data_IF_697873858456
#
_entry.id   IF_697873858456
#
_cell.length_a   1.000
_cell.length_b   1.000
_cell.length_c   1.000
_cell.angle_alpha   90.00
_cell.angle_beta   90.00
_cell.angle_gamma   90.00
#
_symmetry.space_group_name_H-M   'P 1'
#
loop_
_entity.id
_entity.type
_entity.pdbx_description
1 polymer ?
#
# COMPACT_ATOMS: atom_id res chain seq x y z
N UNK A 1 3.73 -30.92 -59.89
CA UNK A 1 5.35 -30.51 -60.22
C UNK A 1 6.02 -30.07 -59.23
N UNK A 2 6.91 -30.71 -58.34
CA UNK A 2 8.17 -30.88 -57.25
C UNK A 2 8.09 -29.27 -56.69
N UNK A 3 7.86 -29.51 -55.29
CA UNK A 3 9.23 -30.04 -54.42
C UNK A 3 9.37 -29.34 -53.05
N UNK A 4 9.13 -30.04 -51.81
CA UNK A 4 9.77 -30.16 -50.83
C UNK A 4 9.56 -30.76 -49.66
N UNK A 5 10.57 -31.43 -49.36
CA UNK A 5 10.78 -32.18 -47.88
C UNK A 5 11.88 -32.18 -47.59
N UNK A 6 13.53 -32.50 -46.22
CA UNK A 6 12.51 -32.55 -45.30
C UNK A 6 13.38 -32.04 -43.78
N UNK A 7 13.11 -32.25 -42.90
CA UNK A 7 13.78 -32.20 -41.21
C UNK A 7 13.79 -31.24 -40.91
N UNK A 8 13.28 -31.44 -39.73
CA UNK A 8 13.19 -31.10 -38.14
C UNK A 8 12.98 -32.70 -37.54
N UNK A 9 13.96 -33.45 -36.79
CA UNK A 9 13.99 -34.56 -36.02
C UNK A 9 14.81 -33.94 -34.84
N UNK A 10 14.27 -34.44 -33.76
CA UNK A 10 14.69 -34.44 -32.54
C UNK A 10 14.67 -34.12 -31.32
N UNK A 11 13.34 -34.12 -30.34
CA UNK A 11 13.66 -34.11 -28.67
C UNK A 11 14.80 -34.47 -27.99
N UNK A 12 15.47 -33.73 -27.51
CA UNK A 12 16.49 -33.98 -26.48
C UNK A 12 16.07 -34.33 -25.21
N UNK A 13 15.76 -35.26 -24.99
CA UNK A 13 15.73 -35.92 -23.23
C UNK A 13 17.03 -36.19 -22.81
N UNK A 14 17.58 -35.43 -21.86
CA UNK A 14 18.80 -35.71 -21.36
C UNK A 14 18.50 -35.98 -19.97
N UNK A 15 18.07 -36.61 -19.18
CA UNK A 15 18.14 -37.23 -17.92
C UNK A 15 19.49 -38.14 -17.66
N UNK A 16 20.08 -37.45 -16.58
CA UNK A 16 21.12 -38.00 -15.64
C UNK A 16 20.75 -38.25 -14.37
N UNK A 17 20.35 -39.87 -14.34
CA UNK A 17 20.38 -40.53 -13.12
C UNK A 17 22.11 -40.18 -12.44
N UNK A 18 22.46 -40.11 -11.15
CA UNK A 18 23.82 -40.09 -10.41
C UNK A 18 23.30 -40.33 -9.05
N UNK A 19 23.85 -41.69 -8.66
CA UNK A 19 24.28 -42.29 -7.49
C UNK A 19 23.79 -41.72 -6.04
N UNK A 20 23.26 -42.69 -5.34
CA UNK A 20 23.17 -43.06 -3.90
C UNK A 20 24.65 -43.13 -3.59
N UNK A 21 24.72 -42.38 -2.17
CA UNK A 21 25.68 -42.95 -1.48
C UNK A 21 25.55 -41.77 -0.04
N UNK A 22 25.29 -42.67 1.25
CA UNK A 22 25.75 -42.26 2.53
C UNK A 22 25.05 -40.92 3.24
N UNK A 23 24.51 -40.68 4.24
CA UNK A 23 24.09 -40.27 5.80
C UNK A 23 25.21 -39.73 6.45
N UNK A 24 25.69 -38.62 6.38
CA UNK A 24 26.43 -38.22 7.39
C UNK A 24 25.25 -36.76 7.87
N UNK A 25 24.79 -36.92 8.94
CA UNK A 25 24.18 -35.76 9.71
C UNK A 25 25.02 -34.73 10.19
N UNK A 26 24.78 -33.38 9.30
CA UNK A 26 25.35 -32.26 9.70
C UNK A 26 24.07 -31.44 10.02
N UNK A 27 24.18 -30.29 10.95
CA UNK A 27 23.21 -29.48 11.19
C UNK A 27 23.24 -28.31 10.34
N UNK A 28 22.75 -28.33 9.05
CA UNK A 28 23.08 -27.30 8.52
C UNK A 28 22.27 -25.83 9.26
N UNK A 29 23.03 -24.90 10.11
CA UNK A 29 22.33 -23.68 10.16
C UNK A 29 21.89 -23.05 9.92
N UNK A 30 20.72 -22.87 9.86
CA UNK A 30 19.51 -22.05 8.85
C UNK A 30 20.61 -20.75 9.01
N UNK A 31 20.69 -19.71 7.62
CA UNK A 31 21.02 -18.91 7.66
C UNK A 31 20.09 -17.67 8.26
N UNK A 32 20.12 -17.15 9.11
CA UNK A 32 19.36 -16.30 9.87
C UNK A 32 18.78 -15.01 8.67
N UNK A 33 17.88 -15.20 7.41
CA UNK A 33 17.20 -14.13 7.56
C UNK A 33 16.45 -13.26 8.23
N UNK A 34 17.76 -12.36 8.81
CA UNK A 34 17.21 -11.25 9.76
C UNK A 34 16.23 -10.29 9.01
N UNK A 35 14.84 -10.84 9.19
CA UNK A 35 13.81 -10.27 8.80
C UNK A 35 13.18 -9.10 9.84
N UNK A 36 13.80 -7.84 9.39
CA UNK A 36 13.54 -6.55 10.19
C UNK A 36 12.58 -6.39 10.78
N UNK A 37 12.27 -6.74 12.32
CA UNK A 37 11.29 -6.59 13.33
C UNK A 37 11.74 -5.34 13.93
N UNK A 38 10.06 -4.62 13.88
CA UNK A 38 10.39 -3.26 14.90
C UNK A 38 10.70 -3.06 16.30
N UNK A 39 11.88 -2.73 17.23
CA UNK A 39 12.13 -3.30 18.00
C UNK A 39 11.18 -3.61 19.12
N UNK A 40 9.55 -2.65 19.26
CA UNK A 40 9.07 -3.21 19.85
C UNK A 40 8.10 -4.64 19.80
N UNK A 41 8.89 -5.37 18.67
CA UNK A 41 8.33 -6.42 18.45
C UNK A 41 9.19 -7.53 19.64
N UNK A 42 10.47 -6.80 19.96
CA UNK A 42 11.61 -7.72 20.39
C UNK A 42 10.91 -7.55 22.26
N UNK A 43 10.03 -6.74 22.76
CA UNK A 43 9.55 -6.34 24.07
C UNK A 43 8.23 -7.60 24.55
N UNK A 44 8.65 -9.00 25.07
CA UNK A 44 7.26 -9.80 25.27
C UNK A 44 6.17 -8.92 25.52
N UNK A 45 6.14 -7.86 26.49
CA UNK A 45 5.06 -7.33 26.98
C UNK A 45 4.23 -6.58 25.89
N UNK A 46 4.62 -6.07 24.82
CA UNK A 46 4.16 -5.65 24.11
C UNK A 46 3.74 -6.66 22.96
N UNK A 47 4.58 -8.01 22.62
CA UNK A 47 4.28 -8.66 21.73
C UNK A 47 3.43 -9.67 22.09
N UNK A 48 2.92 -9.64 23.60
CA UNK A 48 1.61 -10.44 24.03
C UNK A 48 0.08 -9.26 23.96
N UNK A 49 0.30 -8.47 23.98
CA UNK A 49 -0.42 -7.13 23.74
C UNK A 49 -0.54 -7.14 22.42
N UNK A 50 0.18 -7.08 21.51
CA UNK A 50 0.22 -7.54 19.80
C UNK A 50 -0.02 -8.46 18.98
N UNK A 51 0.34 -9.79 19.83
CA UNK A 51 0.12 -11.46 19.71
C UNK A 51 -1.51 -11.79 18.95
N UNK A 52 -2.81 -11.10 18.49
CA UNK A 52 -3.26 -10.80 17.53
C UNK A 52 -3.36 -10.54 16.45
N UNK A 53 -2.06 -9.50 16.40
CA UNK A 53 -2.05 -8.63 15.17
C UNK A 53 -0.45 -8.98 14.82
N UNK A 54 -0.15 -9.88 14.96
CA UNK A 54 1.42 -10.57 14.09
C UNK A 54 1.44 -11.47 13.48
N UNK A 55 0.41 -12.34 13.58
CA UNK A 55 -0.08 -13.55 13.20
C UNK A 55 -1.77 -13.58 12.38
N UNK A 56 -2.47 -12.86 12.23
CA UNK A 56 -3.41 -12.89 11.87
C UNK A 56 -3.62 -13.32 10.01
N UNK A 57 -4.22 -14.32 10.08
CA UNK A 57 -4.09 -14.84 9.26
C UNK A 57 -4.14 -13.98 7.56
N UNK A 58 -3.15 -13.68 6.32
CA UNK A 58 -3.32 -12.86 5.53
C UNK A 58 -4.84 -12.91 4.60
N UNK A 59 -5.48 -12.08 4.94
CA UNK A 59 -7.27 -12.04 4.80
C UNK A 59 -6.62 -11.48 3.44
N UNK A 60 -7.33 -12.42 2.24
CA UNK A 60 -7.40 -12.12 1.14
C UNK A 60 -8.88 -11.59 0.61
N UNK A 61 -8.93 -10.50 -0.04
CA UNK A 61 -10.50 -10.42 -0.60
C UNK A 61 -10.64 -9.91 -2.16
N UNK A 62 -11.22 -11.36 -2.75
CA UNK A 62 -10.94 -11.35 -4.19
C UNK A 62 -9.48 -11.80 -4.42
N UNK A 63 -8.80 -10.88 -5.76
CA UNK A 63 -7.12 -11.16 -6.04
C UNK A 63 -6.28 -10.18 -5.02
N UNK A 64 -7.27 -8.78 -4.10
CA UNK A 64 -5.92 -8.56 -3.14
C UNK A 64 -6.33 -8.63 -1.62
N UNK A 65 -4.71 -8.69 -0.96
CA UNK A 65 -4.30 -8.55 -0.04
C UNK A 65 -5.16 -7.20 0.63
N UNK A 66 -6.00 -7.68 2.13
CA UNK A 66 -6.08 -6.34 2.89
C UNK A 66 -4.77 -5.77 3.24
N UNK A 67 -4.81 -4.57 3.27
CA UNK A 67 -3.94 -4.07 4.55
C UNK A 67 -4.24 -4.54 5.63
N UNK A 68 -3.06 -4.53 6.72
CA UNK A 68 -3.07 -4.40 8.06
C UNK A 68 -2.77 -3.14 8.31
N UNK A 69 -3.49 -2.84 9.42
CA UNK A 69 -3.50 -1.50 9.76
C UNK A 69 -1.95 -1.04 10.00
N UNK A 70 -1.06 -1.73 10.87
CA UNK A 70 0.31 -1.43 11.02
C UNK A 70 1.20 -1.23 9.69
N UNK A 71 0.36 -1.49 8.59
CA UNK A 71 1.44 -1.42 7.69
C UNK A 71 0.55 -0.50 6.73
N UNK A 72 -0.13 0.21 7.32
CA UNK A 72 -1.12 1.80 6.62
C UNK A 72 0.01 2.80 7.58
N UNK A 73 0.21 3.71 7.13
CA UNK A 73 0.89 5.55 6.85
C UNK A 73 0.57 6.37 6.17
N UNK A 74 1.09 7.69 6.33
CA UNK A 74 1.00 9.21 5.38
C UNK A 74 1.92 8.80 4.06
N UNK A 75 1.35 9.17 3.15
CA UNK A 75 1.76 8.97 1.72
C UNK A 75 1.93 7.55 1.23
N UNK A 76 0.92 6.54 1.73
CA UNK A 76 1.03 5.14 1.37
C UNK A 76 -0.37 5.06 0.11
N UNK A 77 0.04 4.57 -0.82
CA UNK A 77 -1.18 3.94 -2.07
C UNK A 77 -1.74 2.93 -1.85
N UNK A 78 -3.02 3.08 -1.56
CA UNK A 78 -3.92 1.71 -1.64
C UNK A 78 -5.06 1.78 -2.22
N UNK A 79 -5.84 0.84 -2.59
CA UNK A 79 -6.67 0.71 -3.65
C UNK A 79 -7.97 0.39 -2.93
N UNK A 80 -8.42 1.46 -3.42
CA UNK A 80 -10.47 1.60 -3.23
C UNK A 80 -10.95 0.90 -4.35
N UNK A 81 -11.49 -0.48 -3.61
CA UNK A 81 -12.70 -1.26 -4.81
C UNK A 81 -13.83 -0.82 -4.59
N UNK A 82 -14.22 -1.49 -6.16
CA UNK A 82 -15.46 -0.75 -6.24
C UNK A 82 -16.31 -0.95 -5.33
N UNK A 83 -17.64 -0.20 -5.68
CA UNK A 83 -18.58 0.30 -4.82
C UNK A 83 -19.64 -0.80 -3.78
N UNK A 84 -20.06 -1.28 -5.06
CA UNK A 84 -20.41 -2.73 -4.44
C UNK A 84 -19.83 -4.10 -3.19
N UNK A 85 -19.00 -3.91 -3.24
CA UNK A 85 -17.88 -4.52 -2.67
C UNK A 85 -17.35 -4.06 -1.36
N UNK A 86 -17.57 -3.01 -0.70
CA UNK A 86 -17.74 -2.00 0.48
C UNK A 86 -18.89 -1.28 0.79
N UNK A 87 -19.74 -1.79 0.16
CA UNK A 87 -21.53 -1.11 0.98
C UNK A 87 -21.22 -0.77 1.96
N UNK A 88 -20.79 -2.08 3.30
CA UNK A 88 -20.90 -2.01 4.69
C UNK A 88 -20.01 -1.32 5.22
N UNK A 89 -19.43 -0.47 4.38
CA UNK A 89 -18.24 0.17 5.15
C UNK A 89 -18.23 1.67 4.78
N UNK A 90 -19.23 2.02 3.71
CA UNK A 90 -19.87 3.93 2.70
C UNK A 90 -20.54 4.17 4.30
N UNK A 91 -20.03 5.12 4.48
CA UNK A 91 -21.27 6.38 4.98
C UNK A 91 -21.80 7.23 4.17
N UNK A 92 -22.73 7.98 4.38
CA UNK A 92 -23.49 8.98 3.59
C UNK A 92 -22.97 9.49 2.73
N UNK A 93 -21.84 10.27 3.23
CA UNK A 93 -20.85 11.08 2.39
C UNK A 93 -20.35 10.13 0.87
N UNK A 94 -20.24 8.86 1.31
CA UNK A 94 -19.59 8.12 -0.01
C UNK A 94 -20.26 7.43 -0.82
N UNK A 95 -21.66 7.22 -0.02
CA UNK A 95 -23.02 6.66 -0.49
C UNK A 95 -23.25 7.48 -1.41
N UNK A 96 -22.86 8.38 -2.11
CA UNK A 96 -23.80 9.26 -3.08
C UNK A 96 -22.82 9.79 -4.40
N UNK A 97 -21.89 9.51 -4.08
CA UNK A 97 -20.29 9.54 -4.54
C UNK A 97 -20.64 8.87 -6.12
N UNK A 98 -20.39 9.36 -7.58
CA UNK A 98 -20.71 8.69 -8.40
C UNK A 98 -19.75 7.26 -8.74
N UNK A 99 -20.19 6.39 -9.24
CA UNK A 99 -19.90 5.16 -9.32
C UNK A 99 -18.08 5.12 -10.03
N UNK A 100 -17.82 6.01 -10.76
CA UNK A 100 -16.78 6.10 -11.37
C UNK A 100 -15.81 6.97 -10.33
N UNK A 101 -15.64 7.24 -9.11
CA UNK A 101 -14.91 7.57 -8.05
C UNK A 101 -14.53 6.24 -7.61
N UNK A 102 -15.04 4.97 -7.43
CA UNK A 102 -14.41 3.65 -6.88
C UNK A 102 -13.66 3.14 -8.54
N UNK A 103 -13.21 1.90 -7.10
CA UNK A 103 -12.01 1.00 -8.15
C UNK A 103 -10.84 1.76 -8.69
N UNK A 104 -10.00 2.72 -7.74
CA UNK A 104 -9.59 3.47 -7.88
C UNK A 104 -8.36 3.52 -6.99
N UNK A 105 -6.69 3.52 -7.41
CA UNK A 105 -5.90 4.33 -5.99
C UNK A 105 -6.11 5.51 -5.59
N UNK A 106 -5.68 5.15 -4.07
CA UNK A 106 -5.76 6.17 -3.22
C UNK A 106 -4.87 6.39 -2.36
N UNK A 107 -4.14 7.70 -2.21
CA UNK A 107 -3.24 7.98 -1.55
C UNK A 107 -3.40 8.38 -0.03
N UNK A 108 -3.01 7.91 0.53
CA UNK A 108 -3.12 8.10 2.14
C UNK A 108 -2.98 9.40 3.00
N UNK A 109 -3.69 10.22 3.18
CA UNK A 109 -3.58 11.80 4.07
C UNK A 109 -3.26 11.35 5.37
N UNK A 110 -3.98 11.06 6.11
CA UNK A 110 -4.20 10.75 7.33
C UNK A 110 -4.86 9.57 7.75
N UNK A 111 -4.59 9.14 9.04
CA UNK A 111 -5.40 7.89 9.58
C UNK A 111 -5.41 8.02 11.53
N UNK A 112 -6.82 7.94 11.64
CA UNK A 112 -7.48 8.13 12.87
C UNK A 112 -7.48 6.82 13.19
N UNK A 113 -6.59 6.33 14.29
CA UNK A 113 -6.26 5.00 14.70
C UNK A 113 -7.73 4.91 16.04
N UNK A 114 -8.63 4.84 16.62
CA UNK A 114 -9.37 4.91 16.88
C UNK A 114 -9.67 3.33 18.02
N UNK A 115 -8.97 2.44 17.94
CA UNK A 115 -8.66 1.19 18.48
C UNK A 115 -8.01 0.34 17.52
N UNK A 116 -7.83 -0.85 18.17
CA UNK A 116 -6.71 -1.69 17.70
C UNK A 116 -7.07 -2.92 16.11
N UNK A 117 -8.63 -2.52 15.85
CA UNK A 117 -8.66 -2.87 14.88
C UNK A 117 -10.17 -1.77 13.72
N UNK A 118 -10.16 -0.47 14.60
CA UNK A 118 -10.69 0.44 14.27
C UNK A 118 -9.60 1.67 13.84
N UNK A 119 -9.94 1.91 12.44
CA UNK A 119 -9.21 3.13 12.16
C UNK A 119 -10.27 3.78 11.09
N UNK A 120 -9.98 5.59 10.91
CA UNK A 120 -10.71 5.99 9.61
C UNK A 120 -9.41 6.57 9.24
N UNK A 121 -9.57 6.63 7.22
CA UNK A 121 -8.41 6.59 6.70
C UNK A 121 -9.27 8.04 6.03
N UNK A 122 -8.23 9.17 5.81
CA UNK A 122 -8.41 10.08 5.24
C UNK A 122 -7.54 10.10 3.96
N UNK A 123 -8.12 10.33 2.75
CA UNK A 123 -7.28 9.92 1.24
C UNK A 123 -7.99 10.88 0.30
N UNK A 124 -7.27 11.39 -0.70
CA UNK A 124 -7.25 11.51 -1.63
C UNK A 124 -7.37 10.60 -2.88
N UNK A 125 -8.01 10.81 -4.10
CA UNK A 125 -8.44 9.68 -4.95
C UNK A 125 -6.77 9.90 -5.86
N UNK A 126 -6.45 8.81 -6.71
CA UNK A 126 -5.84 8.83 -7.83
C UNK A 126 -6.16 8.50 -9.20
N UNK A 127 -5.78 8.84 -10.12
CA UNK A 127 -6.40 8.82 -11.63
C UNK A 127 -4.99 7.88 -12.46
N UNK A 128 -5.51 7.59 -13.32
CA UNK A 128 -4.52 7.27 -14.75
C UNK A 128 -4.93 7.95 -15.60
N UNK A 129 -4.48 8.90 -16.53
CA UNK A 129 -4.68 9.76 -17.49
C UNK A 129 -3.78 8.94 -18.88
N UNK A 130 -4.39 8.33 -19.46
CA UNK A 130 -3.98 8.04 -20.85
C UNK A 130 -3.25 9.26 -21.77
N UNK A 131 -2.06 8.76 -22.06
CA UNK A 131 -1.56 9.97 -23.45
C UNK A 131 -2.07 10.65 -24.23
N UNK A 132 -3.63 10.51 -24.54
CA UNK A 132 -4.58 11.10 -25.50
C UNK A 132 -5.39 12.07 -24.70
N UNK A 133 -5.20 11.36 -23.31
CA UNK A 133 -6.23 12.60 -22.64
C UNK A 133 -5.22 13.82 -21.71
N UNK A 134 -3.76 13.42 -21.71
CA UNK A 134 -2.50 14.37 -21.11
C UNK A 134 -3.09 15.65 -22.55
N UNK A 135 -2.93 14.99 -24.00
CA UNK A 135 -3.17 15.82 -24.91
C UNK A 135 -3.97 16.91 -24.79
N UNK A 136 -5.11 16.77 -24.39
CA UNK A 136 -6.08 17.23 -24.80
C UNK A 136 -7.09 18.03 -23.46
N UNK A 137 -5.94 17.97 -22.03
CA UNK A 137 -6.50 18.98 -21.17
C UNK A 137 -6.12 20.60 -21.53
N UNK A 138 -6.75 21.34 -21.14
CA UNK A 138 -6.03 22.28 -21.44
C UNK A 138 -5.49 23.01 -19.90
N UNK A 139 -4.77 23.99 -20.00
CA UNK A 139 -4.23 24.35 -18.51
C UNK A 139 -4.92 24.39 -17.14
N UNK A 140 -5.92 24.75 -17.36
CA UNK A 140 -6.86 25.12 -15.75
C UNK A 140 -7.47 23.44 -15.54
N UNK A 141 -7.88 22.37 -16.41
CA UNK A 141 -8.05 21.16 -16.24
C UNK A 141 -6.81 20.74 -15.36
N UNK A 142 -5.39 21.25 -15.95
CA UNK A 142 -4.29 20.61 -14.84
C UNK A 142 -3.79 21.11 -13.57
N UNK A 143 -4.29 21.77 -13.57
CA UNK A 143 -4.47 22.65 -12.02
C UNK A 143 -4.95 21.44 -10.86
N UNK A 144 -5.78 20.43 -11.73
CA UNK A 144 -6.56 19.71 -10.69
C UNK A 144 -5.79 18.24 -10.19
N UNK A 145 -4.40 17.91 -11.00
CA UNK A 145 -3.72 16.95 -10.63
C UNK A 145 -2.12 16.86 -10.64
N UNK A 146 -2.09 16.65 -9.66
CA UNK A 146 -0.20 16.28 -9.07
C UNK A 146 0.13 14.72 -9.99
N UNK A 147 1.33 14.83 -11.13
CA UNK A 147 1.64 13.52 -11.61
C UNK A 147 2.55 13.03 -10.45
N UNK A 148 2.50 11.21 -10.71
CA UNK A 148 3.20 10.58 -10.18
C UNK A 148 3.95 10.09 -11.05
N UNK A 149 6.07 10.19 -10.47
CA UNK A 149 6.44 9.08 -11.28
C UNK A 149 6.32 8.09 -11.29
N UNK A 150 6.75 7.49 -12.47
CA UNK A 150 7.03 8.10 -13.71
C UNK A 150 6.55 8.27 -14.84
N UNK A 151 5.63 9.25 -14.44
CA UNK A 151 4.62 10.21 -15.30
C UNK A 151 5.39 11.83 -15.61
N UNK A 152 5.18 12.10 -16.93
CA UNK A 152 6.17 13.49 -16.95
C UNK A 152 5.85 14.23 -16.10
N UNK A 153 6.28 15.37 -16.06
CA UNK A 153 5.84 16.56 -14.74
C UNK A 153 4.90 17.48 -15.31
N UNK A 154 4.31 17.77 -14.60
CA UNK A 154 3.11 18.77 -14.69
C UNK A 154 3.75 20.30 -15.41
N UNK A 155 2.81 20.43 -16.76
CA UNK A 155 3.19 21.13 -17.78
C UNK A 155 3.51 22.63 -17.40
N UNK A 156 2.60 23.10 -16.53
CA UNK A 156 2.58 24.68 -15.85
C UNK A 156 3.68 24.94 -14.20
N UNK A 157 3.38 23.83 -13.39
CA UNK A 157 4.73 24.10 -12.05
C UNK A 157 5.40 23.49 -12.52
N UNK A 158 5.96 22.22 -13.39
CA UNK A 158 6.91 21.21 -13.39
C UNK A 158 7.05 20.15 -12.09
N UNK A 159 5.70 20.91 -11.04
CA UNK A 159 5.76 19.63 -9.91
C UNK A 159 5.72 17.70 -10.46
N UNK A 160 6.35 17.05 -9.43
CA UNK A 160 6.32 15.54 -9.90
C UNK A 160 6.78 14.82 -8.69
N UNK A 161 5.89 14.24 -8.12
CA UNK A 161 5.69 13.20 -6.53
C UNK A 161 6.28 12.19 -7.18
N UNK A 162 7.05 11.80 -6.25
CA UNK A 162 8.09 10.91 -6.14
C UNK A 162 7.96 9.56 -5.50
N UNK A 163 7.83 8.50 -5.45
CA UNK A 163 7.99 7.57 -4.51
C UNK A 163 9.41 7.23 -3.70
N UNK A 164 9.25 6.60 -2.64
CA UNK A 164 10.32 6.07 -1.55
C UNK A 164 10.82 5.31 -2.54
N UNK A 165 10.20 4.32 -2.89
CA UNK A 165 11.20 3.43 -3.85
C UNK A 165 11.16 3.71 -5.39
N UNK A 166 11.92 4.04 -6.31
CA UNK A 166 12.14 4.96 -7.53
C UNK A 166 11.87 3.86 -8.19
N UNK A 167 11.90 2.36 -8.03
CA UNK A 167 11.83 1.38 -9.08
C UNK A 167 9.90 1.05 -9.09
N UNK A 168 9.46 1.74 -9.86
CA UNK A 168 8.08 1.41 -9.91
C UNK A 168 8.04 -0.15 -10.08
N UNK A 169 7.79 -1.28 -9.09
CA UNK A 169 7.14 -2.32 -9.62
C UNK A 169 6.28 -2.61 -10.29
N UNK A 170 6.53 -3.90 -10.98
CA UNK A 170 5.51 -3.93 -12.15
C UNK A 170 4.15 -3.69 -11.66
N UNK A 171 3.35 -2.85 -12.28
CA UNK A 171 2.16 -3.21 -12.07
C UNK A 171 1.74 -1.28 -11.83
N UNK A 172 2.25 -0.34 -11.46
CA UNK A 172 1.92 0.65 -11.40
C UNK A 172 2.14 1.44 -12.79
N UNK A 173 1.06 1.81 -13.15
CA UNK A 173 1.28 2.14 -14.44
C UNK A 173 1.20 3.13 -15.03
N UNK A 174 2.06 3.93 -16.10
CA UNK A 174 2.62 5.30 -16.76
C UNK A 174 1.61 6.11 -16.58
N UNK A 175 1.87 6.89 -16.13
CA UNK A 175 0.42 8.41 -15.99
C UNK A 175 -0.05 7.67 -14.75
N UNK A 176 -0.03 7.88 -13.65
CA UNK A 176 -0.69 8.44 -12.26
C UNK A 176 -0.41 9.49 -11.73
N UNK A 177 -1.82 10.19 -11.35
CA UNK A 177 -1.63 11.41 -11.18
C UNK A 177 -2.79 11.39 -9.56
N UNK A 178 -2.39 12.48 -8.71
CA UNK A 178 -3.03 12.29 -7.76
C UNK A 178 -3.79 13.72 -8.22
N UNK A 179 -5.36 13.14 -7.55
CA UNK A 179 -6.72 14.55 -8.19
C UNK A 179 -6.77 15.34 -6.92
N UNK A 180 -6.29 16.73 -6.99
CA UNK A 180 -6.78 17.48 -5.94
C UNK A 180 -8.32 18.16 -6.00
N UNK A 181 -8.78 18.18 -7.03
CA UNK A 181 -10.41 18.61 -7.31
C UNK A 181 -11.30 17.65 -6.48
N UNK A 182 -10.95 16.41 -6.43
CA UNK A 182 -12.08 15.82 -5.62
C UNK A 182 -12.11 15.81 -4.04
N UNK A 183 -10.86 16.48 -3.25
CA UNK A 183 -10.72 16.65 -2.21
C UNK A 183 -10.77 15.41 -1.53
N UNK A 184 -10.88 15.61 -0.10
CA UNK A 184 -10.48 14.54 1.04
C UNK A 184 -12.09 14.01 1.35
N UNK A 185 -11.71 12.36 1.38
CA UNK A 185 -12.10 11.28 0.97
C UNK A 185 -11.87 10.88 3.12
N UNK A 186 -12.93 10.30 3.51
CA UNK A 186 -12.95 9.24 4.71
C UNK A 186 -13.30 7.91 4.61
N UNK A 187 -12.86 6.58 5.23
CA UNK A 187 -13.36 5.52 5.18
C UNK A 187 -12.78 4.62 6.22
N UNK A 188 -13.33 3.69 6.41
CA UNK A 188 -12.88 2.84 7.27
C UNK A 188 -11.65 2.00 6.44
N UNK A 189 -10.66 1.66 7.28
CA UNK A 189 -9.46 1.24 6.32
C UNK A 189 -9.50 -0.53 6.14
N UNK A 190 -10.43 -1.19 6.69
CA UNK A 190 -10.95 -2.41 6.41
C UNK A 190 -11.62 -2.77 4.93
N UNK A 191 -12.12 -1.20 4.35
CA UNK A 191 -12.76 -1.21 3.06
C UNK A 191 -11.55 -1.20 1.90
N UNK A 192 -10.50 -1.08 2.79
CA UNK A 192 -9.52 -0.71 1.83
C UNK A 192 -8.38 -1.74 1.26
N UNK A 193 -7.76 -1.97 -0.02
CA UNK A 193 -7.06 -2.61 -0.35
C UNK A 193 -5.36 -2.50 -0.82
N UNK A 194 -4.72 -3.61 -0.65
CA UNK A 194 -3.11 -3.48 -0.96
C UNK A 194 -3.00 -2.90 -2.06
N UNK A 195 -2.69 -1.95 -2.73
CA UNK A 195 -2.39 -1.45 -4.26
C UNK A 195 -2.05 -2.57 -5.34
N UNK A 196 -0.95 -3.32 -4.95
CA UNK A 196 -0.55 -4.63 -5.69
C UNK A 196 -0.97 -5.73 -5.22
N UNK A 197 -1.29 -6.20 -5.77
CA UNK A 197 -1.51 -8.02 -5.49
C UNK A 197 -0.66 -8.87 -5.14
N UNK A 198 1.03 -8.41 -5.33
CA UNK A 198 2.05 -8.91 -5.22
C UNK A 198 2.96 -8.02 -4.21
N UNK A 199 2.02 -7.30 -3.36
CA UNK A 199 2.39 -6.66 -1.83
C UNK A 199 2.51 -7.55 -0.68
N UNK A 200 3.77 -8.40 -0.30
CA UNK A 200 3.80 -8.98 0.94
C UNK A 200 3.74 -8.47 1.97
N UNK A 201 3.32 -8.86 3.38
CA UNK A 201 3.37 -8.28 4.17
C UNK A 201 4.57 -7.59 4.97
N UNK A 202 5.90 -8.02 4.34
CA UNK A 202 7.19 -7.78 4.51
C UNK A 202 7.36 -6.89 3.47
N UNK A 203 6.91 -6.55 2.15
CA UNK A 203 7.46 -6.68 1.27
C UNK A 203 6.92 -4.94 0.39
N UNK A 204 7.60 -4.00 1.30
CA UNK A 204 7.46 -2.47 0.33
C UNK A 204 6.23 -2.21 0.22
N UNK A 205 5.77 -0.63 1.01
CA UNK A 205 4.63 -0.18 0.86
C UNK A 205 4.98 0.89 -0.52
N UNK A 206 3.98 0.62 -1.43
CA UNK A 206 3.97 1.83 -2.19
C UNK A 206 3.76 3.18 -1.12
N UNK A 207 5.05 3.89 -1.16
CA UNK A 207 4.52 5.47 -0.45
C UNK A 207 5.31 6.43 -0.93
N UNK A 208 4.70 7.69 -1.39
CA UNK A 208 5.15 8.56 -1.59
C UNK A 208 6.75 9.18 -0.72
N UNK A 209 7.58 9.87 -1.07
CA UNK A 209 8.42 10.41 -0.75
C UNK A 209 8.03 11.56 0.12
N UNK A 210 8.48 11.56 1.48
CA UNK A 210 8.27 13.07 2.50
C UNK A 210 7.76 14.34 1.59
N UNK A 211 8.68 14.96 0.91
CA UNK A 211 8.39 15.68 0.25
C UNK A 211 7.78 16.25 -0.47
N UNK A 212 7.55 15.09 -1.06
CA UNK A 212 6.04 14.90 -2.01
C UNK A 212 5.06 14.76 -1.51
N UNK A 213 4.86 14.09 -0.17
CA UNK A 213 3.93 13.87 0.72
C UNK A 213 3.27 15.45 0.87
N UNK A 214 4.28 16.26 1.30
CA UNK A 214 4.20 17.60 1.98
C UNK A 214 3.18 18.43 0.69
N UNK A 215 3.80 18.22 -0.40
CA UNK A 215 3.35 19.28 -1.90
C UNK A 215 2.16 18.83 -2.06
N UNK A 216 1.85 17.38 -1.83
CA UNK A 216 0.49 17.07 -1.91
C UNK A 216 -0.80 17.99 -0.60
N UNK A 217 -0.26 17.99 0.26
CA UNK A 217 -0.86 17.87 1.06
C UNK A 217 -0.98 20.07 1.37
N UNK A 218 0.02 20.57 0.62
CA UNK A 218 -0.18 21.94 0.21
C UNK A 218 -0.56 21.93 -0.69
N UNK A 219 -0.84 21.78 -1.83
CA UNK A 219 -2.10 21.84 -2.82
C UNK A 219 -3.30 21.55 -2.27
N UNK A 220 -3.75 20.45 -1.08
CA UNK A 220 -5.00 20.90 -1.06
C UNK A 220 -5.19 21.88 0.31
N UNK A 221 -4.52 22.31 0.45
CA UNK A 221 -4.41 23.70 1.28
C UNK A 221 -4.85 23.69 2.69
N UNK A 222 -4.06 22.06 2.84
CA UNK A 222 -4.23 21.27 4.48
C UNK A 222 -2.70 21.53 4.85
N UNK A 223 -2.18 21.71 6.50
CA UNK A 223 -0.85 21.45 6.58
C UNK A 223 -0.78 20.38 6.77
N UNK A 224 0.60 19.62 6.43
CA UNK A 224 1.31 18.55 6.69
C UNK A 224 0.57 17.41 7.66
N UNK A 225 0.27 16.85 8.17
CA UNK A 225 0.39 15.57 9.10
C UNK A 225 2.09 15.69 9.21
N UNK A 226 2.34 15.33 10.37
CA UNK A 226 3.79 14.75 10.53
C UNK A 226 3.61 13.07 9.55
N UNK A 227 5.23 13.35 9.24
CA UNK A 227 5.48 11.74 8.25
C UNK A 227 5.90 11.00 9.70
N UNK A 228 4.84 10.28 9.88
CA UNK A 228 5.14 9.48 10.81
C UNK A 228 5.35 8.45 10.21
N UNK A 229 6.18 7.35 10.41
CA UNK A 229 6.47 5.72 10.47
C UNK A 229 5.36 4.68 10.85
N UNK A 230 5.16 4.10 10.38
CA UNK A 230 3.73 3.37 11.03
C UNK A 230 4.11 2.29 12.51
N UNK A 231 5.07 2.19 12.72
CA UNK A 231 5.72 1.72 14.04
C UNK A 231 5.26 2.90 14.96
N UNK A 232 5.91 4.32 14.82
CA UNK A 232 5.27 5.35 15.83
C UNK A 232 4.29 5.70 16.08
N UNK A 233 3.07 5.52 14.67
CA UNK A 233 1.69 5.47 14.97
C UNK A 233 0.93 5.14 16.11
N UNK A 234 1.37 3.42 16.08
CA UNK A 234 1.01 2.64 16.90
C UNK A 234 1.75 2.82 18.82
N UNK A 235 2.84 3.01 18.79
CA UNK A 235 3.25 3.94 19.47
C UNK A 235 2.44 4.53 20.42
N UNK A 236 2.30 5.53 20.01
CA UNK A 236 1.80 7.19 19.87
C UNK A 236 0.12 6.40 20.71
N UNK A 237 -0.79 5.49 19.97
CA UNK A 237 -1.67 4.82 20.07
C UNK A 237 -1.62 3.88 21.60
N UNK A 238 -0.56 3.29 21.72
CA UNK A 238 -0.66 2.62 22.78
C UNK A 238 -0.06 3.59 24.34
N UNK A 239 0.66 4.66 23.85
CA UNK A 239 0.97 5.83 24.97
C UNK A 239 -0.09 6.27 25.67
N UNK A 240 -1.09 6.77 24.55
CA UNK A 240 -2.74 7.47 24.63
C UNK A 240 -3.31 6.45 25.84
N UNK A 241 -3.18 4.85 25.76
CA UNK A 241 -4.17 4.27 26.57
C UNK A 241 -3.85 3.61 27.46
N UNK A 242 -2.36 3.11 27.47
CA UNK A 242 -1.33 2.89 28.85
C UNK A 242 -1.95 3.50 30.24
N UNK A 243 -1.83 4.48 30.17
CA UNK A 243 -2.09 5.67 31.30
C UNK A 243 -3.19 5.64 31.61
N UNK A 244 -4.26 5.12 31.19
CA UNK A 244 -5.65 5.31 30.95
C UNK A 244 -6.32 3.51 32.22
N UNK A 245 -5.35 2.77 31.94
CA UNK A 245 -5.75 1.36 32.73
C UNK A 245 -5.17 1.64 34.16
N UNK A 246 -3.76 2.38 34.38
CA UNK A 246 -3.03 2.10 35.57
C UNK A 246 -3.82 2.64 37.01
N UNK A 247 -4.62 3.77 36.67
CA UNK A 247 -5.05 3.95 37.64
C UNK A 247 -6.60 3.80 37.96
N UNK A 248 -7.21 3.08 37.81
CA UNK A 248 -8.08 2.00 38.26
C UNK A 248 -7.98 0.91 38.60
N UNK A 249 -6.62 0.79 39.13
CA UNK A 249 -6.17 -0.41 39.52
C UNK A 249 -5.19 -0.33 41.15
N UNK A 250 -5.59 1.09 41.28
CA UNK A 250 -4.64 1.23 42.83
C UNK A 250 -5.53 1.88 43.94
N UNK A 251 -7.14 2.13 43.67
CA UNK A 251 -8.26 2.72 44.60
C UNK A 251 -8.76 1.45 44.86
N UNK A 252 -8.65 0.17 45.07
CA UNK A 252 -9.16 -0.95 45.52
C UNK A 252 -8.85 -1.42 47.03
#
# INVERSE_FOLDING_TARGET
>A
MRQFDPRITSISFCGKKFARNQVMDTPTSASNIDTWRPSWEREPQINDLLRPYSTAAVVYDGNRLRPELWDICNGCILWLPPKADISNYLDSSLSDQDPGFFNHPILVLNIDITGPRNATVQFATMTRLGNRFRERMDASQWDAYIPVSPASPHPNSGLLLRLENEKPKRGMVDNCYVSIREGVSSLDYRALRCYSAAQKADGYRHRLKEESFDQVMRELGRSPSAWIETAALWEEFLQKRVPAQTEKAFDG
#
